data_IF_426898561135
#
_entry.id   IF_426898561135
#
_cell.length_a   1.000
_cell.length_b   1.000
_cell.length_c   1.000
_cell.angle_alpha   90.00
_cell.angle_beta   90.00
_cell.angle_gamma   90.00
#
_symmetry.space_group_name_H-M   'P 1'
#
loop_
_entity.id
_entity.type
_entity.pdbx_description
1 polymer ?
#
# COMPACT_ATOMS: atom_id res chain seq x y z
N UNK A 1 7.09 -40.36 26.21
CA UNK A 1 6.72 -39.15 26.07
C UNK A 1 7.19 -38.07 25.60
N UNK A 2 8.99 -38.08 25.11
CA UNK A 2 9.31 -37.32 24.25
C UNK A 2 9.75 -37.38 22.93
N UNK A 3 8.96 -38.50 22.12
CA UNK A 3 8.66 -38.62 20.67
C UNK A 3 6.90 -37.90 20.47
N UNK A 4 6.07 -38.03 21.35
CA UNK A 4 5.17 -37.28 21.09
C UNK A 4 5.50 -36.15 21.29
N UNK A 5 5.85 -35.61 22.09
CA UNK A 5 6.40 -33.83 22.04
C UNK A 5 7.03 -33.33 20.98
N UNK A 6 7.58 -34.45 20.07
CA UNK A 6 8.31 -33.74 19.20
C UNK A 6 7.56 -33.67 18.03
N UNK A 7 6.66 -34.53 18.09
CA UNK A 7 5.49 -35.00 16.71
C UNK A 7 4.40 -33.52 16.97
N UNK A 8 4.03 -33.40 18.00
CA UNK A 8 3.45 -32.15 18.12
C UNK A 8 4.46 -30.93 18.26
N UNK A 9 5.85 -30.90 18.66
CA UNK A 9 6.33 -29.31 18.08
C UNK A 9 6.46 -29.46 16.33
N UNK A 10 6.71 -30.46 15.73
CA UNK A 10 7.08 -30.23 14.29
C UNK A 10 5.42 -29.93 13.90
N UNK A 11 4.21 -30.21 14.17
CA UNK A 11 3.14 -30.13 13.87
C UNK A 11 2.87 -28.35 13.83
N UNK A 12 3.22 -28.26 15.07
CA UNK A 12 3.22 -26.49 15.11
C UNK A 12 3.79 -25.63 14.92
N UNK A 13 5.44 -25.99 13.67
CA UNK A 13 5.41 -25.93 12.87
C UNK A 13 5.40 -25.64 11.22
N UNK A 14 4.61 -26.26 11.36
CA UNK A 14 3.95 -26.73 9.83
C UNK A 14 2.48 -25.74 9.73
N UNK A 15 1.76 -25.10 11.12
CA UNK A 15 0.73 -24.98 11.27
C UNK A 15 0.91 -23.46 11.45
N UNK A 16 2.22 -22.73 11.17
CA UNK A 16 2.48 -21.16 11.24
C UNK A 16 2.66 -20.81 9.90
N UNK A 17 1.07 -20.23 9.20
CA UNK A 17 0.91 -19.48 8.70
C UNK A 17 1.66 -18.30 7.96
N UNK A 18 2.04 -17.99 6.97
CA UNK A 18 2.49 -16.88 6.69
C UNK A 18 1.58 -15.85 6.32
N UNK A 19 2.17 -15.13 7.74
CA UNK A 19 1.26 -13.82 7.41
C UNK A 19 0.88 -13.35 6.33
N UNK A 20 0.51 -12.99 5.29
CA UNK A 20 0.01 -12.14 4.07
C UNK A 20 0.87 -11.23 3.65
N UNK A 21 1.72 -10.84 2.82
CA UNK A 21 2.51 -9.88 2.60
C UNK A 21 1.80 -8.19 2.54
N UNK A 22 2.02 -8.04 3.44
CA UNK A 22 0.82 -6.03 3.01
C UNK A 22 1.98 -5.23 2.13
N UNK A 23 1.68 -4.81 1.25
CA UNK A 23 2.33 -4.27 0.26
C UNK A 23 1.60 -2.57 0.22
N UNK A 24 2.26 -1.69 -0.26
CA UNK A 24 1.65 -0.39 -0.27
C UNK A 24 2.25 0.26 -1.58
N UNK A 25 2.12 1.28 -1.60
CA UNK A 25 2.60 1.99 -2.90
C UNK A 25 3.10 3.63 -2.40
N UNK A 26 3.76 4.03 -2.87
CA UNK A 26 4.48 5.36 -2.93
C UNK A 26 4.19 6.29 -4.17
N UNK A 27 3.89 7.16 -3.84
CA UNK A 27 3.16 8.61 -5.10
C UNK A 27 3.71 9.35 -4.80
N UNK A 28 4.41 10.50 -5.58
CA UNK A 28 5.14 11.92 -5.51
C UNK A 28 4.62 12.30 -6.29
N UNK A 29 3.96 14.06 -5.72
CA UNK A 29 4.28 14.88 -6.77
C UNK A 29 5.21 16.29 -6.33
N UNK A 30 5.86 16.33 -6.95
CA UNK A 30 6.71 17.24 -7.21
C UNK A 30 6.57 18.64 -7.54
N UNK A 31 6.75 19.96 -7.06
CA UNK A 31 6.11 20.96 -8.03
C UNK A 31 4.99 21.40 -7.75
N UNK A 32 4.22 22.45 -8.92
CA UNK A 32 2.65 22.92 -8.84
C UNK A 32 1.75 21.70 -9.15
N UNK A 33 0.42 21.74 -8.00
CA UNK A 33 -0.52 20.40 -8.63
C UNK A 33 -1.13 21.44 -9.99
N UNK A 34 -1.33 20.63 -10.57
CA UNK A 34 -2.42 20.62 -11.82
C UNK A 34 -3.32 19.66 -12.11
N UNK A 35 -3.54 19.89 -13.18
CA UNK A 35 -5.27 18.90 -13.84
C UNK A 35 -4.54 17.08 -14.18
N UNK A 36 -3.25 17.55 -15.22
CA UNK A 36 -2.52 16.33 -15.37
C UNK A 36 -1.73 15.28 -14.44
N UNK A 37 -1.41 15.90 -13.37
CA UNK A 37 -1.01 14.93 -11.95
C UNK A 37 -2.00 15.04 -11.19
N UNK A 38 -3.13 15.76 -10.95
CA UNK A 38 -4.39 14.95 -10.09
C UNK A 38 -5.10 13.56 -10.47
N UNK A 39 -4.89 14.09 -12.02
CA UNK A 39 -5.67 12.49 -12.76
C UNK A 39 -4.75 11.51 -12.43
N UNK A 40 -3.81 11.44 -12.58
CA UNK A 40 -2.83 10.52 -12.49
C UNK A 40 -2.83 10.30 -11.29
N UNK A 41 -2.64 10.74 -10.10
CA UNK A 41 -2.80 10.47 -8.64
C UNK A 41 -3.67 9.59 -8.22
N UNK A 42 -5.18 10.29 -8.30
CA UNK A 42 -6.89 9.83 -8.81
C UNK A 42 -6.75 8.26 -9.41
N UNK A 43 -6.20 7.87 -9.97
CA UNK A 43 -5.85 6.64 -11.13
C UNK A 43 -5.21 5.68 -10.14
N UNK A 44 -4.06 5.88 -10.06
CA UNK A 44 -3.12 5.35 -9.11
C UNK A 44 -3.91 4.41 -7.85
N UNK A 45 -3.83 6.02 -7.33
CA UNK A 45 -4.97 5.17 -5.63
C UNK A 45 -6.26 4.08 -6.30
N UNK A 46 -7.14 4.37 -7.36
CA UNK A 46 -7.97 3.45 -7.90
C UNK A 46 -7.38 1.93 -8.43
N UNK A 47 -5.88 2.71 -8.99
CA UNK A 47 -5.47 1.04 -9.32
C UNK A 47 -4.29 0.27 -8.20
N UNK A 48 -4.63 1.05 -6.98
CA UNK A 48 -3.91 0.36 -5.67
C UNK A 48 -4.63 -0.22 -4.89
N UNK A 49 -6.08 0.09 -4.93
CA UNK A 49 -7.04 -0.25 -4.23
C UNK A 49 -7.29 -1.69 -5.07
N UNK A 50 -7.90 -1.80 -6.75
CA UNK A 50 -7.98 -3.28 -7.78
C UNK A 50 -7.18 -3.49 -7.10
N UNK A 51 -5.82 -3.54 -7.27
CA UNK A 51 -4.62 -4.73 -6.88
C UNK A 51 -4.60 -5.44 -5.41
N UNK A 52 -5.17 -4.39 -4.16
CA UNK A 52 -5.41 -4.93 -3.16
C UNK A 52 -4.17 -4.46 -2.08
N UNK A 53 -3.66 -3.21 -2.69
CA UNK A 53 -2.76 -2.68 -1.76
C UNK A 53 -2.94 -2.02 -0.70
N UNK A 54 -2.97 -2.51 0.40
CA UNK A 54 -3.74 -1.99 1.88
C UNK A 54 -3.32 -0.19 2.25
N UNK A 55 -2.05 0.32 1.71
CA UNK A 55 -1.72 1.79 2.06
C UNK A 55 -1.48 2.48 0.71
N UNK A 56 -1.41 3.38 0.23
CA UNK A 56 -1.47 4.50 -0.29
C UNK A 56 -0.27 5.54 0.41
N UNK A 57 1.04 5.60 -0.03
CA UNK A 57 1.74 6.75 0.67
C UNK A 57 1.89 7.95 -0.65
N UNK A 58 1.47 9.06 -0.35
CA UNK A 58 1.46 10.61 -0.94
C UNK A 58 2.63 11.65 -0.26
N UNK A 59 3.87 11.55 -1.17
CA UNK A 59 4.88 12.29 -0.87
C UNK A 59 4.52 13.82 -1.86
N UNK A 60 4.36 15.01 -0.55
CA UNK A 60 4.10 16.07 -1.89
C UNK A 60 4.72 17.20 -0.84
N UNK A 61 5.89 17.47 -2.05
CA UNK A 61 6.42 18.43 -2.04
C UNK A 61 6.31 19.70 -3.68
N UNK A 62 5.33 20.13 -2.49
CA UNK A 62 4.05 21.47 -4.02
C UNK A 62 4.31 23.04 -3.17
N UNK A 63 4.17 23.89 -4.01
CA UNK A 63 4.42 25.11 -3.43
C UNK A 63 2.83 25.42 -3.31
N UNK A 64 1.84 24.56 -3.93
CA UNK A 64 0.64 24.59 -3.85
C UNK A 64 0.13 24.47 -5.43
N UNK A 65 -1.26 24.64 -5.63
CA UNK A 65 -1.64 24.35 -7.41
C UNK A 65 -2.81 25.17 -7.56
N UNK A 66 -3.68 24.76 -8.13
CA UNK A 66 -5.04 25.12 -8.82
C UNK A 66 -5.77 24.13 -7.57
N UNK A 67 -6.71 25.44 -7.26
CA UNK A 67 -7.80 24.55 -5.67
C UNK A 67 -8.91 23.58 -6.34
N UNK A 68 -9.07 23.82 -8.05
CA UNK A 68 -9.95 22.41 -8.22
C UNK A 68 -9.32 21.25 -8.51
N UNK A 69 -7.89 21.13 -8.75
CA UNK A 69 -6.91 19.99 -9.09
C UNK A 69 -6.71 19.30 -7.76
N UNK A 70 -6.62 20.02 -6.71
CA UNK A 70 -6.23 19.81 -5.44
C UNK A 70 -7.21 19.18 -4.86
N UNK A 71 -8.63 19.20 -5.00
CA UNK A 71 -9.73 18.78 -4.68
C UNK A 71 -9.99 17.36 -5.32
N UNK A 72 -9.68 17.46 -6.71
CA UNK A 72 -9.82 16.13 -7.45
C UNK A 72 -8.67 14.37 -6.43
N UNK A 73 -7.75 15.15 -6.26
CA UNK A 73 -7.14 14.02 -5.76
C UNK A 73 -7.99 13.85 -3.93
#
# INVERSE_FOLDING_TARGET
MVFVAAVLAAFSAFAQGAAPARSGVVLTIDGPVTPANAQYIAREIEEASASGRELVLIEIDTPGGLVDSMKTI
#
